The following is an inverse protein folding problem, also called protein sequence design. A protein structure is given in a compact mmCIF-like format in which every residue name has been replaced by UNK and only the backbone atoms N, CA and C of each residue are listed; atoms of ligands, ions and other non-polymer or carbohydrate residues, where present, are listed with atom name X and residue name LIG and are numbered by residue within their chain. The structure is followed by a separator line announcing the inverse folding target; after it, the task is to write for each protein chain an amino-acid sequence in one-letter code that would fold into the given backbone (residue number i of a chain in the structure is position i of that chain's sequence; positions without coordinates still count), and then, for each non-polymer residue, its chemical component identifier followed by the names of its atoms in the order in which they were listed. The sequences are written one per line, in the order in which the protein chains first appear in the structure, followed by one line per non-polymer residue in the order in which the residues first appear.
data_IF_542587422251
#
_entry.id   IF_542587422251
#
_cell.length_a   1.000
_cell.length_b   1.000
_cell.length_c   1.000
_cell.angle_alpha   90.00
_cell.angle_beta   90.00
_cell.angle_gamma   90.00
#
_symmetry.space_group_name_H-M   'P 1'
#
loop_
_entity.id
_entity.type
_entity.pdbx_description
1 polymer ?
#
# COMPACT_ATOMS: atom_id res chain seq x y z
N UNK A 1 -9.27 26.56 -9.87
CA UNK A 1 -9.69 25.22 -10.64
C UNK A 1 -8.73 25.40 -11.35
N UNK A 2 -7.69 24.26 -11.44
CA UNK A 2 -6.82 23.47 -11.64
C UNK A 2 -6.85 23.73 -13.58
N UNK A 3 -5.93 23.82 -13.78
CA UNK A 3 -5.97 23.40 -15.87
C UNK A 3 -5.08 22.09 -15.79
N UNK A 4 -5.77 21.38 -16.03
CA UNK A 4 -4.85 20.15 -16.35
C UNK A 4 -4.35 19.63 -17.62
N UNK A 5 -4.82 20.60 -18.71
CA UNK A 5 -4.20 20.76 -20.05
C UNK A 5 -3.33 21.41 -20.14
N UNK A 6 -2.54 22.61 -18.94
CA UNK A 6 -1.63 23.08 -18.43
C UNK A 6 -0.27 22.59 -17.92
N UNK A 7 -1.45 22.07 -16.73
CA UNK A 7 -0.48 21.48 -15.68
C UNK A 7 0.47 20.70 -15.90
N UNK A 8 1.99 20.99 -15.24
CA UNK A 8 3.16 20.68 -15.38
C UNK A 8 2.98 19.35 -13.92
N UNK A 9 3.61 18.34 -14.06
CA UNK A 9 4.15 17.45 -13.07
C UNK A 9 5.44 17.14 -13.08
N UNK A 10 6.50 17.50 -11.73
CA UNK A 10 7.31 16.99 -11.38
C UNK A 10 7.40 15.61 -10.18
N UNK A 11 8.52 14.36 -10.71
CA UNK A 11 8.33 13.62 -10.48
C UNK A 11 9.84 13.09 -9.41
N UNK A 12 10.20 13.04 -8.05
CA UNK A 12 11.12 12.75 -7.21
C UNK A 12 11.61 12.04 -6.98
N UNK A 13 12.10 10.96 -7.88
CA UNK A 13 12.03 9.67 -7.67
C UNK A 13 11.98 8.53 -8.39
N UNK A 14 12.74 8.69 -9.70
CA UNK A 14 11.71 7.56 -10.88
C UNK A 14 12.39 6.38 -10.30
N UNK A 15 12.02 5.85 -9.14
CA UNK A 15 12.37 4.50 -9.25
C UNK A 15 11.16 3.37 -9.74
N UNK A 16 10.94 2.04 -9.00
CA UNK A 16 9.87 0.90 -9.31
C UNK A 16 8.30 1.88 -9.05
N UNK A 17 7.73 2.51 -7.60
CA UNK A 17 7.09 3.20 -7.74
C UNK A 17 7.03 4.32 -8.46
N UNK A 18 7.93 5.50 -8.81
CA UNK A 18 7.69 6.04 -10.25
C UNK A 18 7.39 5.46 -11.18
N UNK A 19 7.76 4.59 -11.64
CA UNK A 19 7.47 3.90 -13.30
C UNK A 19 6.14 3.24 -13.22
N UNK A 20 5.46 2.61 -11.98
CA UNK A 20 4.56 2.18 -11.87
C UNK A 20 3.11 3.44 -11.83
N UNK A 21 3.40 4.34 -10.82
CA UNK A 21 2.86 5.33 -11.68
C UNK A 21 2.09 6.04 -12.36
N UNK A 22 2.91 5.88 -13.91
CA UNK A 22 3.52 6.31 -15.09
C UNK A 22 1.40 6.42 -15.33
N UNK A 23 0.46 5.30 -15.63
CA UNK A 23 -0.41 5.48 -15.65
C UNK A 23 -1.61 6.50 -15.70
N UNK A 24 -1.35 6.80 -13.94
CA UNK A 24 -1.59 7.67 -12.77
C UNK A 24 -0.94 9.22 -13.42
N UNK A 25 -0.10 9.54 -14.07
CA UNK A 25 0.56 10.69 -14.64
C UNK A 25 -0.19 11.01 -15.70
N UNK A 26 -0.30 10.07 -17.07
CA UNK A 26 -1.23 10.33 -18.01
C UNK A 26 -2.52 10.50 -17.61
N UNK A 27 -2.96 10.03 -16.52
CA UNK A 27 -4.76 10.22 -16.33
C UNK A 27 -4.57 11.51 -15.81
N UNK A 28 -3.67 12.39 -15.39
CA UNK A 28 -3.93 13.61 -14.24
C UNK A 28 -3.88 14.32 -15.64
N UNK A 29 -2.72 13.95 -16.44
CA UNK A 29 -2.53 15.57 -17.09
C UNK A 29 -3.75 15.27 -18.77
N UNK A 30 -3.86 14.14 -19.11
CA UNK A 30 -4.15 13.44 -20.32
C UNK A 30 -3.72 14.29 -21.46
N UNK A 31 -4.03 14.24 -22.66
CA UNK A 31 -3.02 13.61 -23.56
C UNK A 31 -2.00 15.41 -24.01
N UNK A 32 -1.01 14.33 -24.41
CA UNK A 32 0.81 15.12 -24.81
C UNK A 32 1.42 15.17 -23.41
N UNK A 33 0.76 14.50 -21.98
CA UNK A 33 1.01 14.28 -20.62
C UNK A 33 3.08 14.72 -20.96
N UNK A 34 3.58 13.82 -21.93
CA UNK A 34 4.89 13.69 -21.88
C UNK A 34 5.82 15.25 -21.98
N UNK A 35 5.17 15.62 -22.45
CA UNK A 35 5.99 17.25 -22.63
C UNK A 35 5.86 17.79 -21.70
N UNK A 36 5.24 18.03 -20.40
CA UNK A 36 4.48 18.84 -19.08
C UNK A 36 5.09 17.89 -18.01
N UNK A 37 5.66 16.12 -18.07
CA UNK A 37 6.34 15.76 -16.96
C UNK A 37 8.50 16.02 -16.73
N UNK A 38 8.79 16.14 -15.42
CA UNK A 38 10.01 15.89 -15.06
C UNK A 38 10.44 15.08 -14.74
N UNK A 39 11.22 14.42 -14.97
CA UNK A 39 11.07 12.74 -13.93
C UNK A 39 12.54 13.05 -13.29
N UNK A 40 12.76 12.52 -11.80
CA UNK A 40 14.22 12.91 -11.75
C UNK A 40 14.45 11.85 -10.78
N UNK A 41 15.94 11.17 -11.18
CA UNK A 41 16.61 10.07 -10.86
C UNK A 41 17.29 10.26 -9.57
N UNK A 42 18.33 9.78 -8.56
CA UNK A 42 19.11 9.82 -7.23
C UNK A 42 20.66 9.64 -8.52
N UNK A 43 20.32 8.51 -9.54
CA UNK A 43 21.65 8.46 -10.28
C UNK A 43 21.22 7.68 -11.83
N UNK A 44 22.27 7.89 -12.46
CA UNK A 44 22.01 8.07 -14.11
C UNK A 44 21.87 6.52 -14.58
N UNK A 45 21.84 5.62 -13.53
CA UNK A 45 21.34 3.92 -13.80
C UNK A 45 19.73 3.46 -14.66
N UNK A 46 20.17 3.16 -15.68
CA UNK A 46 18.69 3.02 -16.57
C UNK A 46 18.36 4.57 -17.29
N UNK A 47 18.68 5.57 -16.91
CA UNK A 47 18.23 6.87 -17.66
C UNK A 47 18.22 7.15 -19.20
N UNK A 48 18.79 6.18 -19.50
CA UNK A 48 18.37 6.32 -21.43
C UNK A 48 17.56 5.01 -21.88
N UNK A 49 17.18 4.27 -20.92
CA UNK A 49 16.27 3.24 -20.92
C UNK A 49 14.85 3.45 -20.94
N UNK A 50 15.11 4.23 -19.48
CA UNK A 50 13.34 5.00 -19.42
C UNK A 50 13.22 6.20 -20.19
N UNK A 51 14.21 6.86 -20.73
CA UNK A 51 13.56 7.84 -21.76
C UNK A 51 13.32 7.36 -23.07
N UNK A 52 14.04 6.42 -23.37
CA UNK A 52 12.98 6.04 -24.82
C UNK A 52 11.86 5.50 -24.09
N UNK A 53 11.77 4.78 -22.80
CA UNK A 53 10.36 4.25 -22.98
C UNK A 53 9.10 4.58 -22.61
N UNK A 54 9.67 6.15 -21.81
CA UNK A 54 8.52 7.12 -21.69
C UNK A 54 7.96 8.33 -22.56
N UNK A 55 9.19 8.81 -23.27
CA UNK A 55 9.17 10.01 -23.73
C UNK A 55 8.83 11.00 -23.25
N UNK A 56 9.21 11.38 -21.94
CA UNK A 56 9.28 12.64 -21.06
C UNK A 56 10.59 13.00 -20.77
N UNK A 57 10.74 14.00 -19.99
CA UNK A 57 11.93 14.22 -19.21
C UNK A 57 12.23 13.55 -18.25
N UNK A 58 13.58 12.86 -18.21
CA UNK A 58 14.29 12.14 -17.29
C UNK A 58 15.42 12.76 -17.12
N UNK A 59 15.82 13.38 -15.42
CA UNK A 59 16.92 13.57 -15.38
C UNK A 59 17.33 12.68 -14.45
N UNK A 60 19.39 12.99 -13.67
CA UNK A 60 19.55 12.49 -12.74
C UNK A 60 20.64 13.65 -11.70
N UNK A 61 20.12 13.46 -10.58
CA UNK A 61 20.66 14.57 -9.91
C UNK A 61 19.54 15.83 -9.18
N UNK A 62 20.58 16.64 -9.23
CA UNK A 62 19.94 18.27 -9.05
C UNK A 62 19.02 18.62 -9.95
N UNK A 63 17.79 19.20 -9.54
CA UNK A 63 16.72 19.31 -10.44
C UNK A 63 16.29 20.62 -10.14
N UNK A 64 16.70 21.22 -9.29
CA UNK A 64 15.88 22.82 -8.71
C UNK A 64 16.35 23.97 -9.75
N UNK A 65 16.79 23.85 -10.59
CA UNK A 65 16.81 24.79 -11.80
C UNK A 65 15.70 24.60 -13.11
N UNK A 66 15.54 22.95 -13.11
CA UNK A 66 14.50 22.48 -13.66
C UNK A 66 13.09 22.75 -13.00
N UNK A 67 12.96 22.64 -12.23
CA UNK A 67 11.87 22.53 -11.07
C UNK A 67 11.37 24.55 -11.29
N UNK A 68 12.16 25.11 -11.13
CA UNK A 68 11.88 26.81 -11.35
C UNK A 68 11.72 27.03 -12.55
N UNK A 69 11.71 26.56 -13.81
CA UNK A 69 11.71 26.48 -14.99
C UNK A 69 10.46 26.40 -15.74
N UNK A 70 10.21 24.89 -15.04
CA UNK A 70 8.70 24.04 -15.01
C UNK A 70 7.52 24.74 -14.57
N UNK A 71 8.05 25.07 -12.85
CA UNK A 71 6.98 25.07 -12.55
C UNK A 71 5.55 24.33 -12.25
N UNK A 72 6.27 23.20 -11.93
CA UNK A 72 5.26 21.90 -11.82
C UNK A 72 3.72 22.71 -11.10
N UNK A 73 3.03 22.33 -11.14
CA UNK A 73 1.54 22.29 -10.83
C UNK A 73 1.35 21.20 -9.16
N UNK A 74 2.05 20.07 -10.24
CA UNK A 74 1.98 18.53 -9.14
C UNK A 74 3.05 18.32 -8.64
N UNK A 75 4.28 17.75 -7.61
CA UNK A 75 5.26 17.51 -7.62
C UNK A 75 4.73 16.26 -6.38
N UNK A 76 5.31 14.68 -6.95
CA UNK A 76 5.22 13.53 -6.60
C UNK A 76 6.60 13.36 -6.03
N UNK A 77 6.88 13.05 -4.91
CA UNK A 77 7.51 12.32 -4.03
C UNK A 77 7.81 10.83 -4.16
N UNK A 78 8.29 10.09 -4.53
CA UNK A 78 8.44 8.46 -4.83
C UNK A 78 9.74 7.95 -4.20
N UNK A 79 10.72 9.12 -3.43
CA UNK A 79 11.73 8.33 -2.64
C UNK A 79 11.39 7.40 -1.67
N UNK A 80 12.38 6.93 -1.17
CA UNK A 80 12.72 5.94 0.27
C UNK A 80 12.09 6.52 1.62
N UNK A 81 11.41 6.70 2.26
CA UNK A 81 11.01 7.45 3.32
C UNK A 81 12.14 7.74 4.46
N UNK A 82 13.42 7.29 4.10
CA UNK A 82 14.78 7.75 5.06
C UNK A 82 15.71 8.85 4.26
N UNK A 83 15.21 8.84 2.93
CA UNK A 83 15.45 9.59 1.90
C UNK A 83 14.77 11.33 2.19
N UNK A 84 13.85 11.37 2.45
CA UNK A 84 12.21 11.99 2.21
C UNK A 84 12.85 13.49 2.60
N UNK A 85 13.38 13.15 4.21
CA UNK A 85 13.85 14.82 4.59
C UNK A 85 15.12 14.88 3.90
N UNK A 86 15.87 14.40 3.56
CA UNK A 86 16.83 15.10 2.66
C UNK A 86 16.74 15.83 1.17
N UNK A 87 15.16 14.88 0.95
CA UNK A 87 14.97 15.79 -0.58
C UNK A 87 14.19 16.85 -0.48
N UNK A 88 13.48 16.35 0.56
CA UNK A 88 12.28 17.67 0.99
C UNK A 88 13.13 19.18 1.56
N UNK A 89 14.00 19.08 2.31
CA UNK A 89 14.69 19.73 2.28
C UNK A 89 15.69 20.22 2.05
N UNK A 90 16.65 19.86 1.13
CA UNK A 90 17.56 20.25 -0.21
C UNK A 90 17.04 19.93 -1.40
N UNK A 91 15.87 20.10 -1.83
CA UNK A 91 15.29 20.53 -2.83
C UNK A 91 13.89 20.93 -3.26
N UNK A 92 12.94 20.41 -2.15
CA UNK A 92 11.53 20.84 -2.06
C UNK A 92 11.23 22.21 -1.71
N UNK A 93 11.99 22.41 -0.20
CA UNK A 93 12.28 23.62 0.13
C UNK A 93 12.68 24.80 -0.76
N UNK A 94 13.77 24.90 -1.00
CA UNK A 94 14.05 25.81 -1.81
C UNK A 94 13.30 26.16 -2.56
N UNK A 95 13.03 25.19 -3.45
CA UNK A 95 12.00 25.23 -4.94
C UNK A 95 10.53 25.76 -3.99
N UNK A 96 10.30 25.56 -3.19
CA UNK A 96 8.61 26.45 -2.18
C UNK A 96 8.99 28.01 -2.02
N UNK A 97 10.31 27.99 -1.57
CA UNK A 97 11.02 29.44 -1.21
C UNK A 97 10.81 30.15 -2.44
N UNK A 98 11.57 29.62 -3.42
CA UNK A 98 11.50 30.43 -5.06
C UNK A 98 9.66 30.72 -5.11
N UNK A 99 9.24 29.96 -4.99
CA UNK A 99 7.86 30.21 -5.73
C UNK A 99 7.22 31.54 -4.74
N UNK A 100 6.98 31.19 -3.39
CA UNK A 100 6.83 32.32 -2.52
C UNK A 100 7.22 33.75 -3.11
N UNK A 101 8.93 33.58 -3.20
CA UNK A 101 9.59 34.93 -3.69
C UNK A 101 8.86 35.73 -4.70
N UNK A 102 8.37 34.90 -5.59
CA UNK A 102 7.70 34.86 -6.98
C UNK A 102 6.25 35.37 -7.17
N UNK A 103 5.39 35.44 -5.67
CA UNK A 103 4.34 35.24 -5.35
C UNK A 103 3.35 34.32 -5.94
N UNK A 104 3.92 32.94 -6.68
CA UNK A 104 3.29 31.85 -7.45
C UNK A 104 2.20 31.25 -6.71
N UNK A 105 1.47 30.34 -7.74
CA UNK A 105 0.83 29.49 -6.64
C UNK A 105 1.80 27.91 -6.75
N UNK A 106 1.10 27.47 -5.18
CA UNK A 106 2.28 26.28 -4.55
C UNK A 106 1.54 25.27 -5.41
N UNK A 107 2.35 24.39 -5.49
CA UNK A 107 2.53 22.83 -6.20
C UNK A 107 1.43 22.01 -5.08
N UNK A 108 0.37 20.83 -5.60
CA UNK A 108 -0.23 19.84 -4.56
C UNK A 108 1.16 18.79 -4.99
N UNK A 109 1.35 18.87 -3.35
CA UNK A 109 2.28 17.71 -3.06
C UNK A 109 2.11 16.27 -2.83
N UNK A 110 2.19 15.13 -3.58
CA UNK A 110 1.89 14.13 -3.69
C UNK A 110 2.85 13.09 -3.25
N UNK A 111 3.12 12.40 -1.91
CA UNK A 111 3.97 11.78 -1.27
C UNK A 111 3.57 10.31 -1.21
N UNK A 112 4.71 9.31 -1.86
CA UNK A 112 4.40 7.97 -1.83
C UNK A 112 5.03 7.35 -0.72
N UNK A 113 5.46 7.98 0.21
CA UNK A 113 5.81 7.58 1.84
C UNK A 113 5.13 7.23 2.74
N UNK A 114 4.64 6.51 3.36
CA UNK A 114 3.68 6.18 4.66
C UNK A 114 4.43 6.88 5.65
N UNK A 115 5.74 7.39 5.64
CA UNK A 115 6.27 8.12 6.78
C UNK A 115 7.14 9.34 5.88
N UNK A 116 7.66 10.47 6.37
CA UNK A 116 7.15 11.08 7.19
C UNK A 116 5.54 11.57 7.00
N UNK A 117 4.39 11.27 8.14
CA UNK A 117 3.29 12.01 8.12
C UNK A 117 3.00 13.50 7.26
N UNK A 118 1.87 13.93 6.59
CA UNK A 118 0.94 14.48 6.08
C UNK A 118 1.77 16.14 6.95
N UNK A 119 1.51 16.00 8.60
CA UNK A 119 1.98 17.42 9.48
C UNK A 119 3.28 17.78 9.36
N UNK A 120 4.14 16.87 8.97
CA UNK A 120 5.52 17.28 9.19
C UNK A 120 5.88 18.05 7.76
N UNK A 121 5.40 17.74 6.73
CA UNK A 121 5.34 18.42 5.63
C UNK A 121 4.57 19.79 5.77
N UNK A 122 3.48 19.81 5.87
CA UNK A 122 3.33 21.69 6.82
C UNK A 122 4.09 22.33 7.89
N UNK A 123 4.78 21.44 8.69
CA UNK A 123 5.74 22.11 9.55
C UNK A 123 7.35 22.63 8.83
N UNK A 124 7.36 21.82 7.73
CA UNK A 124 8.97 21.63 7.12
C UNK A 124 8.66 23.14 5.90
N UNK A 125 7.18 22.74 5.13
CA UNK A 125 6.79 23.48 3.91
C UNK A 125 6.17 24.88 3.86
N UNK A 126 5.62 24.90 5.49
CA UNK A 126 4.54 26.00 5.74
C UNK A 126 2.86 25.41 5.08
N UNK A 127 2.28 26.02 6.05
CA UNK A 127 0.91 25.77 5.72
C UNK A 127 0.06 26.43 4.78
N UNK A 128 0.85 26.91 3.75
CA UNK A 128 0.61 27.32 2.51
C UNK A 128 0.62 26.32 1.14
N UNK A 129 1.26 25.49 1.68
CA UNK A 129 1.74 24.11 0.61
C UNK A 129 0.95 22.99 1.52
N UNK A 130 -0.05 22.37 0.13
CA UNK A 130 -0.77 21.67 0.66
C UNK A 130 -0.17 20.00 0.30
N UNK A 131 -0.11 18.97 0.70
CA UNK A 131 0.42 17.80 0.67
C UNK A 131 -0.16 16.41 1.17
N UNK A 132 -0.50 15.26 0.00
CA UNK A 132 -1.24 14.21 0.56
C UNK A 132 -0.01 12.86 0.98
N UNK A 133 -0.02 12.36 1.53
CA UNK A 133 0.42 11.12 1.31
C UNK A 133 0.05 9.95 1.18
N UNK A 134 -0.29 9.07 -0.16
CA UNK A 134 -0.73 7.96 -0.79
C UNK A 134 0.11 6.76 -0.21
N UNK A 135 -0.93 5.94 -0.21
CA UNK A 135 -0.53 4.19 0.09
C UNK A 135 -1.24 3.56 -1.07
N UNK A 136 -0.09 3.52 -2.53
CA UNK A 136 -1.20 3.18 -3.93
C UNK A 136 -1.62 1.80 -3.69
N UNK A 137 -2.85 1.35 -4.30
CA UNK A 137 -2.90 0.45 -4.58
C UNK A 137 -2.15 -0.24 -5.91
N UNK A 138 -1.25 -1.37 -5.13
CA UNK A 138 -0.25 -1.94 -6.08
C UNK A 138 -0.38 -3.18 -6.82
N UNK A 139 -1.72 -3.79 -6.83
CA UNK A 139 -2.27 -4.95 -8.07
C UNK A 139 -3.45 -4.27 -7.87
N UNK A 140 -3.25 -4.29 -9.39
CA UNK A 140 -4.92 -4.16 -10.34
C UNK A 140 -4.64 -5.31 -11.41
N UNK A 141 -3.53 -6.17 -10.86
CA UNK A 141 -4.07 -7.78 -11.85
C UNK A 141 -3.02 -8.54 -10.88
N UNK A 142 -3.88 -9.68 -10.78
CA UNK A 142 -2.87 -11.14 -10.16
C UNK A 142 -3.55 -12.05 -11.21
N UNK A 143 -1.87 -12.96 -11.36
CA UNK A 143 -2.29 -13.94 -12.49
C UNK A 143 -2.88 -13.81 -13.51
N UNK A 144 -2.78 -12.75 -14.42
CA UNK A 144 -3.06 -12.28 -15.41
C UNK A 144 -4.80 -11.54 -14.99
N UNK A 145 -5.70 -12.20 -14.04
CA UNK A 145 -6.67 -11.69 -13.69
C UNK A 145 -7.24 -10.26 -13.33
N UNK A 146 -7.86 -9.42 -13.97
CA UNK A 146 -8.03 -7.87 -12.89
C UNK A 146 -8.78 -8.28 -12.32
N UNK A 147 -7.98 -7.63 -11.07
CA UNK A 147 -8.65 -7.06 -9.67
C UNK A 147 -9.17 -5.75 -9.48
N UNK A 148 -8.97 -5.24 -10.47
CA UNK A 148 -8.97 -3.45 -10.19
C UNK A 148 -10.29 -3.48 -9.44
N UNK A 149 -11.11 -3.93 -9.35
CA UNK A 149 -12.69 -3.36 -8.78
C UNK A 149 -12.29 -3.85 -7.14
N UNK A 150 -11.27 -4.36 -6.62
CA UNK A 150 -10.78 -4.79 -4.99
C UNK A 150 -9.58 -4.17 -4.71
N UNK A 151 -9.13 -3.12 -6.00
CA UNK A 151 -8.14 -2.45 -6.12
C UNK A 151 -8.29 -1.00 -4.84
N UNK A 152 -7.38 -0.53 -3.48
CA UNK A 152 -8.03 0.63 -2.95
C UNK A 152 -6.70 1.37 -2.64
N UNK A 153 -6.62 2.87 -2.88
CA UNK A 153 -5.35 3.82 -2.59
C UNK A 153 -5.63 4.30 -1.37
N UNK A 154 -5.28 4.11 -0.30
CA UNK A 154 -5.25 5.24 0.78
C UNK A 154 -4.56 6.20 0.82
N UNK A 155 -5.71 7.28 1.08
CA UNK A 155 -4.93 8.80 1.36
C UNK A 155 -4.78 8.89 2.60
N UNK A 156 -4.06 10.03 2.87
CA UNK A 156 -4.29 10.81 4.13
C UNK A 156 -3.45 12.25 3.90
N UNK A 157 -4.00 13.23 4.67
CA UNK A 157 -3.32 14.98 4.50
C UNK A 157 -3.34 14.89 5.75
N UNK A 158 -3.22 16.73 6.05
CA UNK A 158 -3.27 17.27 7.56
C UNK A 158 -4.24 17.70 7.97
N UNK A 159 -4.91 17.20 9.11
CA UNK A 159 -6.35 17.37 9.26
C UNK A 159 -6.65 18.60 9.54
N UNK A 160 -5.54 19.54 10.16
CA UNK A 160 -5.32 21.01 10.51
C UNK A 160 -5.26 21.97 9.72
N UNK A 161 -5.27 21.09 8.40
CA UNK A 161 -5.47 22.33 6.90
C UNK A 161 -5.74 21.63 5.63
N UNK A 162 -7.29 21.69 5.76
CA UNK A 162 -8.54 21.89 5.20
C UNK A 162 -7.61 21.47 3.70
N UNK A 163 -8.08 20.61 2.66
CA UNK A 163 -7.51 20.13 1.75
C UNK A 163 -9.04 20.44 0.69
N UNK A 164 -8.58 21.72 -0.24
CA UNK A 164 -9.97 22.29 -1.00
C UNK A 164 -10.33 21.27 -2.10
N UNK A 165 -11.07 21.49 -2.35
CA UNK A 165 -11.88 20.48 -3.32
C UNK A 165 -11.22 20.28 -4.84
N UNK A 166 -10.71 20.99 -5.15
CA UNK A 166 -9.99 20.90 -6.44
C UNK A 166 -8.65 20.25 -6.62
N UNK A 167 -8.26 20.14 -5.00
CA UNK A 167 -6.89 18.94 -4.70
C UNK A 167 -7.33 17.75 -4.41
N UNK A 168 -8.82 17.74 -3.77
CA UNK A 168 -9.43 16.35 -3.53
C UNK A 168 -9.99 15.64 -5.24
N UNK A 169 -10.23 16.44 -5.93
CA UNK A 169 -10.25 15.75 -7.14
C UNK A 169 -9.57 16.05 -8.56
N UNK A 170 -8.39 16.54 -8.14
CA UNK A 170 -6.97 16.05 -8.67
C UNK A 170 -6.23 14.32 -8.43
N UNK A 171 -6.31 14.36 -6.65
CA UNK A 171 -5.95 13.56 -6.27
C UNK A 171 -7.07 11.83 -6.75
N UNK A 172 -7.96 12.14 -6.82
CA UNK A 172 -8.95 11.44 -7.62
C UNK A 172 -8.92 10.65 -8.93
N UNK A 173 -8.83 11.83 -9.43
CA UNK A 173 -8.67 11.47 -10.63
C UNK A 173 -7.02 11.03 -11.34
N UNK A 174 -6.27 11.58 -10.17
CA UNK A 174 -4.80 10.58 -10.49
C UNK A 174 -4.64 9.58 -10.13
N UNK A 175 -5.39 8.92 -8.84
CA UNK A 175 -5.08 7.47 -8.77
C UNK A 175 -6.38 6.80 -9.48
N UNK A 176 -7.27 7.31 -10.29
CA UNK A 176 -8.00 6.39 -10.32
C UNK A 176 -7.40 5.16 -11.16
N UNK A 177 -7.05 5.02 -11.88
CA UNK A 177 -6.14 4.08 -13.00
C UNK A 177 -5.79 2.82 -11.64
N UNK A 178 -6.04 3.58 -10.20
CA UNK A 178 -5.41 2.20 -9.08
C UNK A 178 -6.64 1.83 -8.54
N UNK A 179 -7.77 2.11 -8.79
CA UNK A 179 -8.95 2.03 -8.01
C UNK A 179 -9.58 2.98 -7.20
N UNK A 180 -10.28 2.57 -6.04
CA UNK A 180 -10.63 3.40 -5.73
C UNK A 180 -9.73 4.28 -4.60
N UNK A 181 -10.36 5.36 -4.40
CA UNK A 181 -9.43 5.94 -3.43
C UNK A 181 -10.24 6.27 -1.73
N UNK A 182 -9.69 6.02 -0.69
CA UNK A 182 -10.23 6.26 0.62
C UNK A 182 -9.57 7.50 1.32
N UNK A 183 -10.32 8.24 1.51
CA UNK A 183 -9.57 9.40 2.80
C UNK A 183 -9.40 8.80 4.04
N UNK A 184 -8.22 8.68 4.40
CA UNK A 184 -7.95 8.11 5.75
C UNK A 184 -7.00 9.34 6.65
N UNK A 185 -7.55 9.23 8.11
CA UNK A 185 -6.25 9.85 9.24
C UNK A 185 -5.37 9.04 9.14
N UNK A 186 -4.09 9.82 9.37
CA UNK A 186 -2.59 9.00 9.64
C UNK A 186 -2.91 7.66 10.20
N UNK A 187 -3.53 7.64 11.48
CA UNK A 187 -3.38 6.61 12.27
C UNK A 187 -4.27 5.56 11.71
N UNK A 188 -5.50 5.50 10.94
CA UNK A 188 -6.22 4.69 10.67
C UNK A 188 -5.42 4.05 9.45
N UNK A 189 -4.77 5.06 8.67
CA UNK A 189 -3.80 4.50 7.44
C UNK A 189 -2.69 3.84 8.13
N UNK A 190 -2.34 3.89 8.76
CA UNK A 190 -1.55 3.42 9.51
C UNK A 190 -1.65 1.82 10.39
N UNK A 191 -2.87 2.12 10.48
CA UNK A 191 -3.34 0.84 11.04
C UNK A 191 -4.05 -0.40 10.00
N UNK A 192 -4.72 0.28 8.93
CA UNK A 192 -5.28 -0.47 7.40
C UNK A 192 -4.00 -0.84 6.87
N UNK A 193 -2.36 -0.23 6.55
CA UNK A 193 -1.31 -0.27 6.33
C UNK A 193 -0.57 -2.12 7.31
N UNK A 194 -0.76 -1.68 8.23
CA UNK A 194 -0.80 -2.45 9.19
C UNK A 194 -1.06 -4.01 8.97
N UNK A 195 -2.65 -4.10 9.07
CA UNK A 195 -3.51 -5.00 8.82
C UNK A 195 -3.30 -5.89 7.15
N UNK A 196 -3.65 -5.05 6.42
CA UNK A 196 -2.64 -5.42 4.99
C UNK A 196 -1.70 -6.21 4.51
N UNK A 197 -0.66 -5.87 5.27
CA UNK A 197 0.72 -6.70 5.82
C UNK A 197 0.55 -7.58 6.18
N UNK A 198 -0.12 -7.61 7.38
CA UNK A 198 -0.37 -8.77 8.31
C UNK A 198 -1.22 -10.06 7.09
N UNK A 199 -1.97 -9.56 6.51
CA UNK A 199 -2.29 -10.65 5.32
C UNK A 199 -1.30 -10.98 4.29
N UNK A 200 -0.73 -10.20 3.89
CA UNK A 200 0.15 -10.79 3.33
C UNK A 200 1.49 -11.55 3.70
N UNK A 201 1.22 -11.27 5.17
CA UNK A 201 1.52 -12.88 5.87
C UNK A 201 1.07 -14.33 5.82
N UNK A 202 -0.01 -14.15 5.07
CA UNK A 202 -0.73 -15.36 5.07
C UNK A 202 0.16 -16.52 3.83
N UNK A 203 0.78 -16.18 3.03
CA UNK A 203 1.89 -16.98 2.24
C UNK A 203 3.08 -17.58 2.96
N UNK A 204 3.24 -17.16 4.11
CA UNK A 204 4.36 -17.88 5.21
C UNK A 204 3.70 -18.88 5.68
N UNK A 205 2.59 -18.42 6.24
CA UNK A 205 1.39 -19.54 6.82
C UNK A 205 0.95 -20.70 6.19
N UNK A 206 1.01 -20.22 4.80
CA UNK A 206 0.16 -21.58 4.18
C UNK A 206 1.64 -22.09 3.33
N UNK A 207 3.15 -21.68 3.53
CA UNK A 207 3.87 -22.72 2.66
C UNK A 207 4.34 -23.17 4.70
N UNK A 208 4.09 -22.66 5.82
CA UNK A 208 4.41 -23.62 7.03
C UNK A 208 3.38 -24.72 7.12
N UNK A 209 2.47 -24.33 6.43
CA UNK A 209 1.08 -25.70 7.05
C UNK A 209 1.41 -26.81 5.97
N UNK A 210 1.85 -26.47 4.67
CA UNK A 210 2.19 -27.05 3.52
C UNK A 210 2.27 -28.70 3.74
N UNK A 211 3.19 -28.63 4.92
CA UNK A 211 4.10 -29.93 5.49
C UNK A 211 3.01 -30.86 6.11
N UNK A 212 2.11 -30.01 6.89
CA UNK A 212 0.77 -30.97 7.31
C UNK A 212 -0.63 -31.63 6.45
N UNK A 213 -0.62 -30.43 5.85
CA UNK A 213 -1.78 -30.45 4.70
C UNK A 213 -1.76 -31.18 3.05
N UNK A 214 -0.34 -31.50 2.98
CA UNK A 214 0.13 -31.48 1.79
C UNK A 214 0.33 -30.21 0.61
N UNK A 215 1.11 -30.65 -0.35
CA UNK A 215 1.16 -29.12 -1.54
C UNK A 215 0.24 -29.04 -2.27
N UNK A 216 0.10 -27.42 -1.94
CA UNK A 216 -1.74 -26.90 -2.53
C UNK A 216 -2.36 -26.38 -1.67
N UNK A 217 -2.49 -27.60 -0.51
CA UNK A 217 -4.20 -27.59 0.03
C UNK A 217 -4.31 -26.11 0.61
N UNK A 218 -3.19 -25.50 0.99
CA UNK A 218 -3.56 -23.60 1.00
C UNK A 218 -4.02 -23.32 0.29
N UNK A 219 -3.64 -23.37 -0.87
CA UNK A 219 -4.16 -22.70 -1.95
C UNK A 219 -5.83 -23.16 -2.81
N UNK A 220 -5.67 -24.20 -2.31
CA UNK A 220 -7.70 -25.25 -2.41
C UNK A 220 -8.13 -24.09 -1.88
N UNK A 221 -7.54 -24.19 -0.38
CA UNK A 221 -8.91 -23.56 0.51
C UNK A 221 -8.86 -22.00 0.73
N UNK A 222 -8.11 -21.34 0.04
CA UNK A 222 -8.12 -19.67 -0.49
C UNK A 222 -9.18 -20.08 -1.54
N UNK A 223 -8.92 -20.54 -2.58
CA UNK A 223 -9.91 -20.54 -3.65
C UNK A 223 -11.75 -20.97 -3.20
N UNK A 224 -11.47 -21.92 -1.96
CA UNK A 224 -12.92 -22.19 -1.75
C UNK A 224 -13.41 -20.67 -0.47
N UNK A 225 -12.47 -20.34 -0.42
CA UNK A 225 -13.09 -19.16 1.00
C UNK A 225 -12.95 -17.93 0.30
N UNK A 226 -12.33 -17.81 -1.21
CA UNK A 226 -12.65 -16.50 -2.02
C UNK A 226 -13.74 -16.86 -2.48
N UNK A 227 -14.39 -17.85 -3.30
CA UNK A 227 -15.83 -18.26 -3.82
C UNK A 227 -16.93 -17.75 -2.92
N UNK A 228 -16.86 -18.52 -1.53
CA UNK A 228 -17.53 -18.27 -0.84
C UNK A 228 -18.17 -16.89 0.04
N UNK A 229 -16.66 -16.07 -0.26
CA UNK A 229 -16.72 -14.71 -0.45
C UNK A 229 -17.77 -13.89 -1.36
N UNK A 230 -17.02 -13.95 -2.28
CA UNK A 230 -18.07 -13.49 -3.69
C UNK A 230 -19.46 -14.01 -3.62
N UNK A 231 -19.94 -15.11 -3.11
CA UNK A 231 -21.11 -15.21 -2.57
C UNK A 231 -21.92 -14.80 -1.57
N UNK A 232 -21.32 -14.19 -0.65
CA UNK A 232 -21.63 -13.34 0.49
C UNK A 232 -21.88 -12.17 0.09
N UNK A 233 -21.00 -11.68 -0.95
CA UNK A 233 -20.87 -10.33 -1.44
C UNK A 233 -22.18 -10.22 -2.50
N UNK A 234 -22.40 -11.14 -2.94
CA UNK A 234 -23.35 -11.22 -4.23
C UNK A 234 -22.64 -10.76 -5.62
N UNK A 235 -21.66 -10.65 -5.51
CA UNK A 235 -20.73 -10.65 -7.12
C UNK A 235 -20.16 -11.34 -7.31
N UNK A 236 -19.97 -11.52 -8.57
CA UNK A 236 -19.09 -12.75 -8.87
C UNK A 236 -18.09 -13.08 -9.16
N UNK A 237 -17.61 -14.01 -9.11
CA UNK A 237 -15.94 -14.43 -8.88
C UNK A 237 -15.26 -14.14 -9.77
N UNK A 238 -13.96 -14.19 -9.70
CA UNK A 238 -12.99 -13.44 -10.54
C UNK A 238 -12.21 -14.68 -11.48
N UNK A 239 -12.65 -15.51 -10.62
CA UNK A 239 -11.86 -17.06 -10.88
C UNK A 239 -13.36 -18.11 -10.44
N UNK A 240 -12.96 -19.50 -11.62
CA UNK A 240 -13.73 -20.32 -11.42
C UNK A 240 -14.04 -21.09 -9.64
N UNK A 241 -14.78 -21.49 -9.35
CA UNK A 241 -15.28 -21.71 -7.75
C UNK A 241 -14.54 -23.22 -8.10
N UNK A 242 -13.57 -23.34 -6.79
CA UNK A 242 -13.18 -24.67 -6.78
C UNK A 242 -14.03 -25.97 -6.27
N UNK A 243 -14.18 -27.03 -6.55
CA UNK A 243 -15.12 -28.18 -5.81
C UNK A 243 -15.38 -28.25 -4.40
N UNK A 244 -17.01 -28.62 -4.31
CA UNK A 244 -17.24 -28.84 -2.80
C UNK A 244 -16.01 -28.79 -1.74
N UNK A 245 -16.16 -27.92 -0.42
CA UNK A 245 -15.04 -28.20 0.14
C UNK A 245 -15.23 -29.52 1.07
N UNK A 246 -13.70 -30.37 1.08
CA UNK A 246 -14.14 -31.56 2.10
C UNK A 246 -13.91 -31.13 3.59
N UNK A 247 -13.86 -32.23 4.56
CA UNK A 247 -13.74 -31.26 5.56
C UNK A 247 -12.33 -31.37 6.46
N UNK A 248 -11.47 -32.21 6.02
CA UNK A 248 -10.10 -30.93 5.95
C UNK A 248 -9.80 -29.79 5.68
N UNK A 249 -10.40 -29.25 4.04
CA UNK A 249 -10.83 -28.08 3.78
C UNK A 249 -11.60 -27.12 5.03
N UNK A 250 -12.68 -27.70 5.44
CA UNK A 250 -13.27 -26.50 6.14
C UNK A 250 -12.83 -25.96 7.26
N UNK A 251 -11.82 -27.58 8.40
CA UNK A 251 -10.99 -26.49 9.21
C UNK A 251 -9.53 -25.79 8.88
N UNK A 252 -9.29 -26.02 7.39
CA UNK A 252 -8.23 -24.64 7.53
C UNK A 252 -9.16 -23.42 7.06
N UNK A 253 -10.11 -23.72 6.58
CA UNK A 253 -11.25 -22.32 6.12
C UNK A 253 -11.27 -21.61 7.90
N UNK A 254 -12.08 -22.50 8.44
CA UNK A 254 -11.78 -22.06 9.79
C UNK A 254 -10.70 -21.24 10.36
N UNK A 255 -9.05 -21.68 9.90
CA UNK A 255 -8.03 -21.17 10.12
C UNK A 255 -8.23 -19.45 9.87
N UNK A 256 -8.10 -19.31 8.30
CA UNK A 256 -7.81 -18.13 7.44
C UNK A 256 -8.94 -17.48 8.31
N UNK A 257 -10.38 -17.53 7.86
CA UNK A 257 -11.13 -16.81 8.40
C UNK A 257 -11.41 -16.45 9.65
N UNK A 258 -11.82 -17.36 10.19
CA UNK A 258 -12.17 -16.88 12.01
C UNK A 258 -11.01 -16.70 12.45
N UNK A 259 -9.51 -16.95 12.58
CA UNK A 259 -8.25 -16.51 12.93
C UNK A 259 -7.83 -15.39 11.84
N UNK A 260 -7.15 -15.63 11.33
CA UNK A 260 -5.88 -14.99 10.27
C UNK A 260 -6.80 -13.55 9.52
N UNK A 261 -8.15 -13.55 9.14
CA UNK A 261 -8.96 -12.47 8.76
C UNK A 261 -9.53 -11.43 10.11
N UNK A 262 -10.03 -12.57 10.40
CA UNK A 262 -10.94 -11.43 12.02
C UNK A 262 -9.74 -10.94 12.71
N UNK A 263 -8.54 -11.36 13.22
CA UNK A 263 -7.87 -10.42 14.22
C UNK A 263 -6.82 -9.63 13.44
N UNK A 264 -6.79 -9.73 12.32
CA UNK A 264 -6.07 -7.80 11.85
C UNK A 264 -7.35 -7.27 11.71
N UNK A 265 -8.56 -8.02 11.36
CA UNK A 265 -9.36 -6.56 10.86
C UNK A 265 -9.89 -6.36 12.49
N UNK A 266 -9.61 -6.44 13.48
CA UNK A 266 -10.06 -6.75 15.05
C UNK A 266 -9.22 -5.43 14.90
N UNK A 267 -7.90 -5.67 15.06
CA UNK A 267 -6.94 -4.69 15.48
C UNK A 267 -7.21 -3.63 14.39
N UNK A 268 -7.38 -3.38 13.03
CA UNK A 268 -7.46 -2.42 12.57
C UNK A 268 -8.49 -1.59 13.03
N UNK A 269 -9.64 -2.27 12.95
CA UNK A 269 -11.23 -2.15 13.46
C UNK A 269 -11.01 -1.27 14.90
N UNK A 270 -10.01 -1.57 16.00
CA UNK A 270 -9.74 -1.07 17.18
C UNK A 270 -9.20 0.14 17.00
N UNK A 271 -8.23 0.67 15.75
CA UNK A 271 -7.62 2.08 15.65
C UNK A 271 -8.64 3.16 14.78
N UNK A 272 -8.98 2.20 13.85
CA UNK A 272 -10.10 3.05 13.05
C UNK A 272 -11.77 3.28 13.86
N UNK A 273 -11.39 3.50 14.73
CA UNK A 273 -13.39 3.87 15.41
C UNK A 273 -13.72 5.11 15.19
N UNK A 274 -15.10 5.16 14.45
CA UNK A 274 -16.23 5.94 14.82
C UNK A 274 -16.36 6.33 16.29
N UNK A 275 -16.65 7.75 16.76
CA UNK A 275 -17.56 8.45 17.69
C UNK A 275 -18.71 7.19 18.18
N UNK A 276 -19.38 6.28 17.84
CA UNK A 276 -20.73 5.29 17.98
C UNK A 276 -19.72 4.00 18.55
N UNK A 277 -17.89 3.89 18.59
CA UNK A 277 -17.52 2.82 18.34
C UNK A 277 -17.26 1.99 17.71
N UNK A 278 -18.36 2.11 16.19
CA UNK A 278 -18.15 1.06 15.39
C UNK A 278 -16.96 1.13 14.79
N UNK A 279 -16.14 0.43 13.76
CA UNK A 279 -15.20 -0.01 12.97
C UNK A 279 -15.93 1.47 12.06
N UNK A 280 -14.26 1.83 11.19
CA UNK A 280 -14.93 3.08 9.82
C UNK A 280 -15.47 2.31 8.85
N UNK A 281 -15.56 2.79 7.62
CA UNK A 281 -16.32 2.86 6.53
C UNK A 281 -15.08 2.33 5.92
N UNK A 282 -14.04 3.07 5.92
CA UNK A 282 -12.06 2.69 5.36
C UNK A 282 -11.86 1.27 5.56
N UNK A 283 -11.90 0.52 6.92
CA UNK A 283 -11.92 -0.71 7.93
C UNK A 283 -12.98 -1.75 6.99
N UNK A 284 -14.25 -1.24 6.37
CA UNK A 284 -15.47 -2.16 6.19
C UNK A 284 -15.04 -2.90 4.67
N UNK A 285 -14.57 -1.44 4.05
CA UNK A 285 -14.06 -1.72 2.40
C UNK A 285 -12.91 -2.25 2.42
N UNK A 286 -11.61 -2.04 2.99
CA UNK A 286 -10.17 -2.40 2.44
C UNK A 286 -9.83 -3.74 3.40
N UNK A 287 -10.71 -4.05 4.39
CA UNK A 287 -10.32 -5.51 4.94
C UNK A 287 -10.53 -6.81 4.33
N UNK A 288 -12.36 -6.34 3.35
CA UNK A 288 -12.31 -7.76 2.47
C UNK A 288 -11.44 -7.71 1.39
N UNK A 289 -11.38 -6.71 0.88
CA UNK A 289 -10.89 -6.42 0.08
C UNK A 289 -9.06 -7.02 -0.67
N UNK A 290 -8.64 -6.20 1.14
CA UNK A 290 -7.50 -6.82 0.73
C UNK A 290 -7.31 -8.37 1.10
N UNK A 291 -7.63 -8.78 1.81
CA UNK A 291 -7.64 -10.28 2.28
C UNK A 291 -8.30 -10.95 0.97
N UNK A 292 -9.43 -10.84 0.12
CA UNK A 292 -9.22 -11.62 -1.12
C UNK A 292 -8.16 -11.28 -1.93
N UNK A 293 -7.90 -10.34 -2.00
CA UNK A 293 -6.25 -9.78 -3.12
C UNK A 293 -5.58 -11.10 -2.52
N UNK A 294 -5.20 -11.25 -1.35
CA UNK A 294 -4.13 -12.45 -0.77
C UNK A 294 -4.50 -13.69 -1.42
N UNK A 295 -5.78 -14.08 -1.02
CA UNK A 295 -6.88 -15.50 -1.62
C UNK A 295 -6.34 -15.55 -3.04
N UNK A 296 -6.53 -14.34 -3.68
CA UNK A 296 -6.16 -14.83 -5.24
C UNK A 296 -4.55 -15.12 -5.99
N UNK A 297 -3.96 -14.36 -5.04
CA UNK A 297 -2.37 -14.84 -5.20
C UNK A 297 -2.56 -16.22 -4.88
N UNK A 298 -2.26 -16.60 -3.66
CA UNK A 298 -2.20 -17.60 -3.31
C UNK A 298 -3.17 -18.91 -4.27
N UNK A 299 -4.14 -18.67 -5.22
CA UNK A 299 -4.74 -19.55 -6.01
C UNK A 299 -3.84 -19.39 -7.37
N UNK A 300 -3.70 -18.05 -8.02
CA UNK A 300 -3.47 -17.92 -8.87
C UNK A 300 -1.57 -18.09 -9.08
N UNK A 301 -1.18 -17.46 -8.74
CA UNK A 301 0.21 -17.45 -8.35
C UNK A 301 1.65 -18.26 -7.79
N UNK A 302 2.42 -18.79 -8.49
CA UNK A 302 3.12 -19.72 -8.30
C UNK A 302 3.98 -19.24 -6.65
N UNK A 303 4.38 -20.42 -5.84
CA UNK A 303 4.92 -20.36 -4.65
C UNK A 303 6.23 -19.32 -4.65
N UNK A 304 7.31 -20.03 -5.94
CA UNK A 304 7.86 -18.66 -6.03
C UNK A 304 8.27 -17.66 -6.10
N UNK A 305 6.90 -17.25 -6.86
CA UNK A 305 6.84 -16.25 -7.21
C UNK A 305 6.09 -15.12 -5.83
N UNK A 306 5.28 -15.73 -5.09
CA UNK A 306 4.93 -15.00 -3.86
C UNK A 306 6.39 -14.69 -2.58
N UNK A 307 7.16 -15.75 -2.94
CA UNK A 307 8.56 -15.89 -2.12
C UNK A 307 9.19 -14.97 -2.57
N UNK A 308 9.30 -14.68 -4.35
CA UNK A 308 10.38 -13.25 -4.70
C UNK A 308 9.44 -12.01 -4.17
N UNK A 309 8.46 -12.09 -4.42
CA UNK A 309 7.18 -10.83 -4.27
C UNK A 309 7.55 -10.13 -2.11
N UNK A 310 6.99 -11.24 -1.78
CA UNK A 310 7.56 -10.90 -0.04
C UNK A 310 9.12 -10.35 0.14
N UNK A 311 9.85 -11.21 -0.73
CA UNK A 311 11.48 -10.56 -0.16
C UNK A 311 11.50 -8.90 -1.18
N UNK A 312 10.82 -8.68 -2.28
CA UNK A 312 10.90 -7.30 -3.00
C UNK A 312 10.29 -6.22 -2.22
N UNK A 313 8.94 -6.88 -1.18
CA UNK A 313 8.19 -6.03 -0.21
C UNK A 313 8.91 -5.70 0.91
N UNK A 314 9.79 -6.23 1.30
CA UNK A 314 10.62 -6.43 2.94
C UNK A 314 11.67 -5.55 3.13
N UNK A 315 11.63 -4.52 2.65
CA UNK A 315 13.01 -3.51 2.57
C UNK A 315 13.50 -3.42 3.90
N UNK A 316 14.61 -3.50 4.31
CA UNK A 316 15.29 -3.60 5.15
C UNK A 316 15.24 -2.23 6.08
N UNK A 317 14.92 -2.90 7.35
CA UNK A 317 14.27 -1.90 8.25
C UNK A 317 12.56 -1.18 8.69
N UNK A 318 12.40 -1.77 7.46
CA UNK A 318 10.93 -1.22 6.97
C UNK A 318 10.01 -2.63 7.74
N UNK A 319 8.56 -2.16 7.61
CA UNK A 319 7.50 -2.58 7.78
C UNK A 319 7.29 -4.19 7.99
N UNK A 320 7.61 -4.69 6.46
CA UNK A 320 7.29 -5.74 5.97
C UNK A 320 8.20 -7.01 6.42
N UNK A 321 9.48 -6.01 6.15
CA UNK A 321 10.28 -7.29 7.10
C UNK A 321 10.42 -7.30 8.66
N UNK A 322 10.15 -6.38 9.24
CA UNK A 322 9.46 -6.30 10.90
C UNK A 322 8.19 -7.55 10.87
N UNK A 323 7.60 -7.53 9.60
CA UNK A 323 6.32 -8.75 9.73
C UNK A 323 6.40 -9.90 9.58
N UNK A 324 7.73 -10.22 8.53
CA UNK A 324 8.33 -11.67 8.19
C UNK A 324 9.12 -11.85 9.31
N UNK A 325 10.14 -11.23 10.00
CA UNK A 325 10.59 -11.59 11.22
C UNK A 325 9.72 -12.04 12.27
N UNK A 326 8.99 -11.39 12.84
CA UNK A 326 8.06 -11.76 13.67
C UNK A 326 7.14 -12.68 13.86
N UNK A 327 6.44 -12.82 12.53
CA UNK A 327 5.68 -13.77 11.90
C UNK A 327 6.48 -15.24 12.25
N UNK A 328 7.86 -15.59 11.71
CA UNK A 328 8.74 -16.68 11.73
C UNK A 328 8.95 -16.72 13.47
N UNK A 329 8.98 -16.01 14.06
CA UNK A 329 9.50 -16.28 16.05
C UNK A 329 8.05 -16.41 16.48
N UNK A 330 6.62 -15.48 16.19
CA UNK A 330 5.51 -16.37 16.61
C UNK A 330 4.95 -17.90 16.38
N UNK A 331 5.80 -18.14 15.30
CA UNK A 331 5.71 -19.95 14.56
C UNK A 331 6.52 -20.16 15.17
N UNK A 332 7.33 -20.64 15.72
CA UNK A 332 8.65 -21.19 16.27
C UNK A 332 7.72 -21.14 17.81
N UNK A 333 7.40 -20.13 18.46
CA UNK A 333 7.00 -20.52 19.54
C UNK A 333 5.65 -21.34 19.99
N UNK A 334 4.72 -21.36 18.69
CA UNK A 334 3.85 -22.04 18.58
C UNK A 334 4.32 -23.55 18.22
N UNK A 335 5.47 -23.75 17.44
CA UNK A 335 6.15 -25.14 17.08
C UNK A 335 7.03 -25.76 18.49
N UNK A 336 7.31 -25.23 19.73
CA UNK A 336 8.25 -25.06 20.49
C UNK A 336 8.00 -24.86 21.91
N UNK A 337 6.45 -25.14 21.72
CA UNK A 337 5.79 -25.18 23.01
C UNK A 337 5.78 -26.12 23.44
N UNK A 338 6.41 -26.62 25.00
CA UNK A 338 6.79 -28.05 25.43
C UNK A 338 5.78 -29.63 25.04
N UNK A 339 6.20 -30.38 24.42
CA UNK A 339 5.53 -31.44 23.89
C UNK A 339 5.07 -31.36 22.83
N UNK A 340 5.82 -31.52 21.69
CA UNK A 340 5.53 -32.09 20.34
C UNK A 340 4.25 -31.31 19.54
N UNK A 341 3.59 -30.50 20.07
CA UNK A 341 2.55 -29.80 19.25
C UNK A 341 2.39 -29.73 18.56
N UNK A 342 1.76 -31.20 18.13
CA UNK A 342 1.33 -31.12 16.43
C UNK A 342 -0.11 -29.54 16.69
N UNK A 343 -0.09 -28.92 15.75
CA UNK A 343 -1.23 -27.38 15.67
C UNK A 343 -2.50 -27.82 16.27
N UNK A 344 -2.87 -27.81 17.16
CA UNK A 344 -4.07 -28.61 17.74
C UNK A 344 -4.77 -27.73 16.79
N UNK A 345 -5.72 -28.66 15.89
CA UNK A 345 -6.89 -28.47 14.89
C UNK A 345 -8.10 -28.62 16.06
N UNK A 346 -8.18 -28.56 16.90
CA UNK A 346 -9.20 -28.34 17.66
C UNK A 346 -9.03 -27.20 18.68
N UNK A 347 -9.54 -26.04 18.51
CA UNK A 347 -9.64 -24.84 18.74
C UNK A 347 -8.86 -23.90 18.19
N UNK A 348 -8.22 -24.15 16.55
CA UNK A 348 -7.61 -23.63 15.84
C UNK A 348 -7.47 -21.90 15.66
N UNK A 349 -9.15 -21.75 15.90
CA UNK A 349 -9.61 -20.05 15.48
C UNK A 349 -8.73 -19.23 16.63
N UNK A 350 -8.55 -19.64 17.80
CA UNK A 350 -7.89 -18.32 18.59
C UNK A 350 -6.41 -18.05 18.41
N UNK A 351 -5.63 -19.55 18.20
CA UNK A 351 -4.24 -19.25 17.75
C UNK A 351 -3.81 -18.32 16.93
N UNK A 352 -4.76 -18.74 15.54
CA UNK A 352 -4.35 -17.85 14.05
C UNK A 352 -4.99 -16.32 14.31
N UNK A 353 -6.26 -16.20 15.30
CA UNK A 353 -6.39 -15.09 15.20
C UNK A 353 -5.72 -14.17 16.31
N UNK A 354 -4.57 -14.93 17.18
CA UNK A 354 -3.92 -14.26 18.10
C UNK A 354 -2.39 -14.03 17.55
N UNK A 355 -2.11 -14.60 16.75
CA UNK A 355 -0.61 -14.45 16.04
C UNK A 355 -1.18 -13.44 15.24
N UNK A 356 -2.25 -13.38 14.16
CA UNK A 356 -2.40 -12.63 13.11
C UNK A 356 -2.76 -10.83 14.05
N UNK A 357 -3.60 -10.83 15.28
CA UNK A 357 -3.88 -9.79 16.03
C UNK A 357 -2.56 -9.18 16.71
N UNK A 358 -1.48 -10.40 16.82
CA UNK A 358 -0.52 -9.50 17.78
C UNK A 358 0.82 -9.02 16.20
N UNK A 359 0.85 -9.49 15.47
CA UNK A 359 1.29 -9.21 14.26
C UNK A 359 1.09 -7.74 13.95
N UNK A 360 -0.30 -7.83 13.90
CA UNK A 360 -0.77 -6.26 12.99
C UNK A 360 -0.25 -5.30 13.93
N UNK A 361 -0.19 -5.75 15.16
CA UNK A 361 0.35 -4.71 16.24
C UNK A 361 1.71 -4.40 16.03
N UNK A 362 2.21 -5.64 16.17
CA UNK A 362 3.84 -5.35 16.12
C UNK A 362 4.52 -4.31 14.50
N UNK A 363 3.80 -4.33 13.76
CA UNK A 363 3.53 -4.00 12.25
C UNK A 363 3.78 -2.45 12.68
N UNK A 364 2.59 -2.24 12.98
CA UNK A 364 1.74 -0.88 13.77
C UNK A 364 2.97 -0.18 14.30
N UNK A 365 3.46 -0.80 15.71
CA UNK A 365 4.04 -0.01 16.35
C UNK A 365 5.59 -0.06 15.62
N UNK A 366 5.82 -0.41 14.97
CA UNK A 366 7.05 -0.32 13.93
C UNK A 366 6.76 0.85 12.84
N UNK A 367 5.34 0.40 12.04
CA UNK A 367 5.52 2.23 11.62
C UNK A 367 5.69 3.28 12.10
N UNK A 368 4.75 3.24 13.42
CA UNK A 368 4.77 4.90 14.45
C UNK A 368 6.49 4.76 14.74
N UNK A 369 7.32 4.06 15.09
CA UNK A 369 8.42 4.01 15.10
C UNK A 369 9.27 4.73 14.22
N UNK A 370 9.01 4.40 13.01
CA UNK A 370 10.02 5.26 11.57
C UNK A 370 9.85 6.61 11.63
N UNK A 371 8.18 6.98 11.96
CA UNK A 371 7.40 8.02 11.82
C UNK A 371 8.34 8.91 12.85
N UNK A 372 8.98 8.69 13.75
CA UNK A 372 9.55 9.46 15.23
C UNK A 372 11.25 9.53 14.88
N UNK A 373 11.78 8.53 13.78
CA UNK A 373 13.09 8.52 13.92
C UNK A 373 13.67 9.04 12.54
#
# INVERSE_FOLDING_TARGET
MIDYGKAGLAVIGMGWIGEYMVPCYERLLGNGYESRILAVKATDRRLEELRKRYGFEIMAGDCLERLKALRPAFLVLSVRPYEMAGVVEGTVKPYIGFLRNQGAPMPLIISFAPSPRPEWYTQVLGEDVRTVCVLPAMETSIGGVDVYSLASSQVTYDQGIPLAEGHREAVGRFLEPLGKVLWCTPEESMALLSMNITYHMLYLLCFALEGHYGAGGCARAAGILYALNCGRLGRPGLVKPVAEPEEADKRQLAWLEKGWYEGAFDFAAGHGRLPDGAPSSNVRVLAPQAFELHLLSLQLESRQFLEEKLKDHATPGGMTEKAVKEFKRLWEEVQGGAHGCRIPLKGSGSMAYDISYRLAEQVYQRGISLERG
#
